data_IF_207330736857
#
_entry.id   IF_207330736857
#
_cell.length_a   1.000
_cell.length_b   1.000
_cell.length_c   1.000
_cell.angle_alpha   90.00
_cell.angle_beta   90.00
_cell.angle_gamma   90.00
#
_symmetry.space_group_name_H-M   'P 1'
#
loop_
_entity.id
_entity.type
_entity.pdbx_description
1 polymer ?
#
# COMPACT_ATOMS: atom_id res chain seq x y z
N UNK A 1 -0.98 -12.25 0.68
CA UNK A 1 -0.64 -11.30 0.06
C UNK A 1 -0.33 -10.98 -1.23
N UNK A 2 1.13 -12.31 -0.85
CA UNK A 2 1.98 -12.48 -2.22
C UNK A 2 1.66 -12.38 -3.57
N UNK A 3 0.94 -13.54 -3.87
CA UNK A 3 0.32 -13.72 -5.38
C UNK A 3 -0.62 -12.33 -5.29
N UNK A 4 -1.31 -11.73 -4.71
CA UNK A 4 -1.98 -10.64 -5.67
C UNK A 4 -1.06 -9.23 -5.93
N UNK A 5 -0.53 -9.38 -5.12
CA UNK A 5 0.87 -8.13 -5.36
C UNK A 5 1.86 -8.70 -6.48
N UNK A 6 2.13 -9.79 -6.46
CA UNK A 6 2.95 -10.35 -8.12
C UNK A 6 1.94 -10.27 -9.25
N UNK A 7 0.66 -10.58 -8.86
CA UNK A 7 0.05 -10.29 -10.20
C UNK A 7 -0.58 -8.47 -10.64
N UNK A 8 -0.25 -7.59 -9.59
CA UNK A 8 -0.44 -6.35 -10.00
C UNK A 8 1.17 -5.42 -10.25
N UNK A 9 2.04 -6.44 -9.70
CA UNK A 9 3.62 -5.98 -10.36
C UNK A 9 3.61 -6.29 -11.66
N UNK A 10 3.19 -6.98 -12.55
CA UNK A 10 2.83 -7.65 -13.89
C UNK A 10 2.71 -6.49 -14.75
N UNK A 11 1.73 -5.05 -14.47
CA UNK A 11 1.19 -4.31 -15.11
C UNK A 11 2.77 -3.40 -14.32
N UNK A 12 3.26 -3.54 -14.08
CA UNK A 12 4.42 -2.86 -13.89
C UNK A 12 5.78 -2.87 -14.70
N UNK A 13 6.56 -2.47 -15.09
CA UNK A 13 8.00 -2.53 -15.65
C UNK A 13 9.13 -3.03 -14.68
N UNK A 14 8.48 -3.21 -13.16
CA UNK A 14 9.47 -3.91 -12.02
C UNK A 14 8.68 -5.33 -11.95
N UNK A 15 9.98 -6.39 -12.23
CA UNK A 15 9.72 -7.27 -11.53
C UNK A 15 9.41 -7.12 -9.95
N UNK A 16 8.47 -7.55 -9.13
CA UNK A 16 8.39 -7.51 -7.73
C UNK A 16 9.02 -9.01 -7.51
N UNK A 17 9.92 -8.42 -6.28
CA UNK A 17 10.51 -9.55 -5.54
C UNK A 17 9.57 -9.71 -4.37
N UNK A 18 9.40 -10.76 -3.98
CA UNK A 18 8.72 -11.36 -2.41
C UNK A 18 9.64 -10.37 -1.39
N UNK A 19 11.16 -10.29 -1.29
CA UNK A 19 11.76 -9.64 -0.03
C UNK A 19 11.41 -8.15 -0.29
N UNK A 20 10.90 -7.80 -1.39
CA UNK A 20 10.74 -6.27 -1.73
C UNK A 20 9.61 -6.30 -0.79
N UNK A 21 8.15 -6.76 -1.25
CA UNK A 21 6.98 -6.73 -0.66
C UNK A 21 6.50 -6.98 0.79
N UNK A 22 7.82 -7.95 1.08
CA UNK A 22 7.65 -8.24 2.71
C UNK A 22 8.44 -7.04 3.08
N UNK A 23 9.52 -6.08 3.31
CA UNK A 23 9.41 -4.83 3.62
C UNK A 23 8.92 -4.09 3.36
N UNK A 24 8.18 -3.82 2.37
CA UNK A 24 6.77 -2.37 2.55
C UNK A 24 5.92 -3.36 3.02
N UNK A 25 5.42 -4.20 3.49
CA UNK A 25 4.26 -4.94 4.49
C UNK A 25 4.87 -4.61 5.10
N UNK A 26 5.92 -4.39 6.10
CA UNK A 26 6.74 -4.14 7.44
C UNK A 26 6.38 -2.91 7.83
N UNK A 27 6.80 -1.89 6.60
CA UNK A 27 6.91 -0.46 6.84
C UNK A 27 4.82 0.16 7.22
N UNK A 28 4.64 -0.48 6.60
CA UNK A 28 2.72 -0.27 7.12
C UNK A 28 2.34 -1.24 8.22
N UNK A 29 3.16 -2.35 9.21
CA UNK A 29 2.77 -2.59 10.04
C UNK A 29 1.27 -4.20 9.29
N UNK A 30 1.90 -4.80 8.28
CA UNK A 30 1.44 -5.51 8.16
C UNK A 30 2.37 -7.11 7.55
N UNK A 31 3.37 -7.18 7.72
CA UNK A 31 4.68 -7.68 8.12
C UNK A 31 4.37 -9.64 8.28
N UNK A 32 3.46 -9.28 9.81
CA UNK A 32 3.04 -10.59 10.25
C UNK A 32 1.78 -11.62 9.33
N UNK A 33 1.22 -10.15 8.41
CA UNK A 33 0.53 -10.83 7.66
C UNK A 33 0.89 -11.42 5.86
N UNK A 34 1.90 -11.13 5.76
CA UNK A 34 1.82 -11.45 4.62
C UNK A 34 1.84 -12.45 3.68
N UNK A 35 1.50 -13.60 4.27
CA UNK A 35 0.96 -14.69 3.72
C UNK A 35 -0.40 -15.43 4.22
N UNK A 36 -0.68 -14.20 4.61
CA UNK A 36 -2.81 -14.38 4.55
C UNK A 36 -3.24 -14.21 3.16
N UNK A 37 -4.39 -14.92 2.96
CA UNK A 37 -5.28 -14.22 1.63
C UNK A 37 -5.89 -13.42 1.78
N UNK A 38 -5.73 -12.29 1.09
CA UNK A 38 -6.23 -10.66 0.62
C UNK A 38 -7.59 -10.90 1.13
N UNK A 39 -8.28 -11.88 1.29
CA UNK A 39 -9.46 -12.01 1.80
C UNK A 39 -9.74 -12.09 3.17
N UNK A 40 -9.23 -12.26 3.87
CA UNK A 40 -9.02 -12.05 5.13
C UNK A 40 -8.91 -11.15 6.08
N UNK A 41 -8.24 -9.86 4.95
CA UNK A 41 -8.07 -8.15 5.48
C UNK A 41 -8.73 -7.87 5.98
N UNK A 42 -8.77 -6.68 6.79
CA UNK A 42 -9.97 -5.80 7.22
C UNK A 42 -10.08 -4.65 6.18
N UNK A 43 -11.10 -3.60 6.01
CA UNK A 43 -11.27 -2.29 4.75
C UNK A 43 -9.59 -2.02 4.50
N UNK A 44 -9.42 -1.31 6.00
CA UNK A 44 -8.29 -0.99 6.17
C UNK A 44 -7.02 -1.46 5.58
N UNK A 45 -6.69 -2.44 6.18
CA UNK A 45 -5.37 -3.16 5.71
C UNK A 45 -5.73 -3.68 4.30
N UNK A 46 -6.85 -3.58 3.43
CA UNK A 46 -6.74 -3.91 2.22
C UNK A 46 -6.60 -2.84 1.15
N UNK A 47 -6.63 -1.32 2.16
CA UNK A 47 -6.19 -0.18 1.35
C UNK A 47 -4.59 0.11 1.93
N UNK A 48 -4.01 -0.11 2.29
CA UNK A 48 -3.02 -0.36 2.83
C UNK A 48 -2.23 -1.04 1.96
N UNK A 49 -2.58 -2.25 1.61
CA UNK A 49 -1.95 -2.97 0.80
C UNK A 49 -1.65 -2.25 -0.80
N UNK A 50 -3.20 -1.50 -1.65
CA UNK A 50 -2.95 -0.85 -2.40
C UNK A 50 -2.13 0.13 -2.56
N UNK A 51 -2.14 0.76 -1.48
CA UNK A 51 -0.87 1.73 -1.37
C UNK A 51 0.76 0.92 -1.58
N UNK A 52 0.56 0.01 -1.11
CA UNK A 52 1.84 -0.02 -1.04
C UNK A 52 2.45 -1.09 -2.58
N UNK A 53 0.78 -1.50 -3.22
CA UNK A 53 1.04 -2.18 -4.63
C UNK A 53 1.17 -0.86 -5.53
N UNK A 54 0.96 0.22 -5.53
CA UNK A 54 1.24 1.43 -6.28
C UNK A 54 2.50 2.56 -5.91
N UNK A 55 2.77 1.71 -4.49
CA UNK A 55 4.19 2.20 -4.61
C UNK A 55 5.53 1.35 -5.03
N UNK A 56 5.32 -0.13 -5.51
CA UNK A 56 6.16 -1.08 -5.95
C UNK A 56 6.98 -0.86 -7.51
N UNK A 57 6.11 0.26 -8.16
CA UNK A 57 7.19 0.56 -9.26
C UNK A 57 7.81 1.92 -8.91
N UNK A 58 7.78 2.25 -7.74
CA UNK A 58 8.45 4.09 -7.50
C UNK A 58 8.04 4.87 -8.59
N UNK A 59 6.36 5.49 -8.03
CA UNK A 59 6.40 6.25 -8.85
C UNK A 59 6.44 7.51 -8.36
N UNK A 60 6.98 8.69 -9.16
CA UNK A 60 6.86 10.14 -8.72
C UNK A 60 5.76 10.46 -8.27
N UNK A 61 4.82 10.69 -8.64
CA UNK A 61 2.97 10.66 -8.75
C UNK A 61 2.47 9.63 -8.22
N UNK A 62 1.75 9.78 -6.91
CA UNK A 62 0.68 9.05 -6.78
C UNK A 62 -0.82 9.55 -6.22
N UNK A 63 -1.97 9.24 -7.27
CA UNK A 63 -3.13 9.35 -7.14
C UNK A 63 -3.82 8.61 -6.63
N UNK A 64 -4.53 9.17 -5.65
CA UNK A 64 -5.51 8.18 -4.42
C UNK A 64 -6.87 8.85 -4.51
N UNK A 65 -7.80 8.11 -4.59
CA UNK A 65 -9.40 8.23 -4.91
C UNK A 65 -9.29 7.80 -3.46
N UNK A 66 -10.41 8.25 -2.83
CA UNK A 66 -11.01 8.49 -1.49
C UNK A 66 -10.11 7.73 -0.38
N UNK A 67 -8.85 7.38 0.06
CA UNK A 67 -8.32 6.70 0.58
C UNK A 67 -8.31 6.11 1.91
N UNK A 68 -9.10 7.30 2.50
CA UNK A 68 -9.66 6.70 4.09
C UNK A 68 -10.84 6.58 4.26
N UNK A 69 -11.67 6.16 3.30
CA UNK A 69 -13.30 6.23 2.84
C UNK A 69 -13.55 5.14 3.44
N UNK A 70 -14.32 4.78 3.91
CA UNK A 70 -15.07 3.27 4.89
C UNK A 70 -14.25 2.33 5.53
N UNK A 71 -13.11 2.87 6.26
CA UNK A 71 -12.03 2.29 7.36
C UNK A 71 -12.44 3.15 8.44
N UNK A 72 -12.01 2.00 9.59
CA UNK A 72 -11.74 2.40 11.31
C UNK A 72 -11.12 3.71 11.00
N UNK A 73 -11.09 4.65 12.45
CA UNK A 73 -10.72 5.49 12.97
C UNK A 73 -8.65 5.44 12.80
N UNK A 74 -8.26 4.30 13.60
CA UNK A 74 -6.72 3.56 13.40
C UNK A 74 -6.38 3.30 12.05
N UNK A 75 -7.08 2.79 11.18
CA UNK A 75 -6.65 2.60 9.34
C UNK A 75 -6.32 3.45 9.10
N UNK A 76 -7.43 4.99 9.05
CA UNK A 76 -7.18 6.31 8.60
C UNK A 76 -6.15 7.06 9.09
N UNK A 77 -5.49 7.00 10.13
CA UNK A 77 -4.23 7.35 11.03
C UNK A 77 -3.45 7.23 10.32
N UNK A 78 -3.42 5.87 10.00
CA UNK A 78 -2.22 5.05 9.53
C UNK A 78 -2.01 5.53 8.15
N UNK A 79 -2.84 5.34 7.21
CA UNK A 79 -2.70 5.73 5.98
C UNK A 79 -2.34 7.21 6.13
N UNK A 80 -3.31 8.29 6.30
CA UNK A 80 -2.60 9.31 6.57
C UNK A 80 -1.19 9.79 6.68
N UNK A 81 -0.33 9.29 7.98
CA UNK A 81 1.25 8.81 8.55
C UNK A 81 1.74 8.27 7.20
N UNK A 82 1.47 7.06 6.51
CA UNK A 82 2.07 6.99 5.47
C UNK A 82 2.14 7.88 4.25
N UNK A 83 0.98 8.14 3.92
CA UNK A 83 1.15 9.32 2.91
C UNK A 83 1.67 10.90 3.41
N UNK A 84 1.99 11.35 4.11
CA UNK A 84 2.63 11.78 5.04
C UNK A 84 4.51 11.66 5.01
N UNK A 85 5.20 10.58 5.16
CA UNK A 85 6.05 10.14 4.91
C UNK A 85 6.09 9.92 3.53
N UNK A 86 5.76 9.28 2.59
CA UNK A 86 5.88 9.65 1.23
C UNK A 86 6.26 10.97 0.41
N UNK A 87 5.65 11.90 1.24
CA UNK A 87 5.26 13.09 0.59
C UNK A 87 6.13 13.96 0.95
N UNK A 88 7.20 13.83 2.37
CA UNK A 88 8.68 14.01 2.18
C UNK A 88 9.52 13.40 2.01
N UNK A 89 9.60 11.91 1.62
CA UNK A 89 10.46 11.21 0.74
C UNK A 89 10.20 11.77 -0.25
N UNK A 90 9.67 13.06 -1.16
CA UNK A 90 9.96 13.72 -2.28
C UNK A 90 8.93 13.08 -3.33
N UNK A 91 7.77 12.63 -2.94
CA UNK A 91 6.39 11.43 -3.81
C UNK A 91 5.61 12.88 -3.77
N UNK A 92 5.34 13.03 -5.09
CA UNK A 92 3.95 14.23 -5.14
C UNK A 92 2.79 13.19 -5.13
N UNK A 93 1.67 13.60 -3.98
CA UNK A 93 0.73 12.83 -3.73
C UNK A 93 -0.60 13.72 -3.89
N UNK A 94 -1.57 13.36 -4.84
CA UNK A 94 -2.81 13.84 -4.91
C UNK A 94 -3.89 12.96 -5.03
N UNK A 95 -4.73 13.09 -3.78
CA UNK A 95 -6.03 12.19 -2.99
C UNK A 95 -7.24 13.68 -2.84
N UNK A 96 -8.30 13.05 -3.08
CA UNK A 96 -9.54 13.69 -2.47
C UNK A 96 -10.19 12.83 -1.41
N UNK A 97 -10.79 13.58 0.08
CA UNK A 97 -11.13 12.83 1.09
C UNK A 97 -12.40 13.33 1.24
#
# INVERSE_FOLDING_TARGET
MLENAQYWSAFSNKKLTKSALINHLEMIGLGYRAHDKVKTLSGGMKRKLNIVIALLHDPEILLMDEPTVGIDFQSKYEINQLIKQLAQDGKTIIHDT
#
